data_IF_884025661551
#
_entry.id   IF_884025661551
#
_cell.length_a   1.000
_cell.length_b   1.000
_cell.length_c   1.000
_cell.angle_alpha   90.00
_cell.angle_beta   90.00
_cell.angle_gamma   90.00
#
_symmetry.space_group_name_H-M   'P 1'
#
loop_
_entity.id
_entity.type
_entity.pdbx_description
1 polymer ?
#
# COMPACT_ATOMS: atom_id res chain seq x y z
N UNK A 1 -35.03 8.22 2.21
CA UNK A 1 -33.16 8.29 2.18
C UNK A 1 -33.06 8.84 4.01
N UNK A 2 -32.79 7.53 4.63
CA UNK A 2 -32.82 7.38 6.20
C UNK A 2 -31.32 8.37 6.45
N UNK A 3 -31.65 9.44 7.08
CA UNK A 3 -30.71 10.11 8.02
C UNK A 3 -29.73 9.06 8.57
N UNK A 4 -28.38 8.89 8.29
CA UNK A 4 -27.70 8.25 9.51
C UNK A 4 -28.06 9.33 10.80
N UNK A 5 -28.39 8.42 11.56
CA UNK A 5 -28.17 9.30 13.29
C UNK A 5 -26.71 9.69 12.90
N UNK A 6 -26.35 10.70 13.55
CA UNK A 6 -24.98 11.48 14.01
C UNK A 6 -24.90 10.20 15.79
N UNK A 7 -24.49 9.49 14.97
CA UNK A 7 -23.86 8.53 16.18
C UNK A 7 -22.31 9.53 15.88
N UNK A 8 -21.84 9.37 17.17
CA UNK A 8 -20.46 9.95 17.40
C UNK A 8 -19.42 8.84 17.23
N UNK A 9 -19.10 8.51 15.88
CA UNK A 9 -17.78 8.18 15.30
C UNK A 9 -16.84 8.69 15.93
N UNK A 10 -16.93 9.54 16.78
CA UNK A 10 -15.48 10.49 17.26
C UNK A 10 -14.86 11.49 15.97
N UNK A 11 -14.73 12.55 16.51
CA UNK A 11 -13.81 13.53 15.74
C UNK A 11 -12.38 13.42 15.05
N UNK A 12 -11.88 12.24 15.02
CA UNK A 12 -10.30 12.58 14.86
C UNK A 12 -10.47 11.40 13.91
N UNK A 13 -9.90 12.44 12.02
CA UNK A 13 -9.83 12.76 11.01
C UNK A 13 -10.78 11.58 9.96
N UNK A 14 -10.33 11.82 8.60
CA UNK A 14 -10.75 10.99 7.88
C UNK A 14 -11.01 9.73 7.56
N UNK A 15 -12.40 9.04 7.54
CA UNK A 15 -12.42 8.04 6.99
C UNK A 15 -12.63 7.27 5.57
N UNK A 16 -11.44 7.21 5.06
CA UNK A 16 -10.77 6.94 3.79
C UNK A 16 -11.31 5.50 3.36
N UNK A 17 -11.98 4.54 4.09
CA UNK A 17 -12.48 3.62 4.44
C UNK A 17 -13.61 3.00 3.20
N UNK A 18 -13.41 2.08 2.46
CA UNK A 18 -14.80 1.29 1.62
C UNK A 18 -15.53 0.67 2.42
N UNK A 19 -16.94 0.66 3.16
CA UNK A 19 -17.74 0.33 3.38
C UNK A 19 -18.02 -1.13 2.49
N UNK A 20 -17.99 -2.17 3.86
CA UNK A 20 -18.85 -3.95 3.39
C UNK A 20 -19.99 -4.25 3.68
N UNK A 21 -20.75 -4.47 2.71
CA UNK A 21 -22.11 -5.18 2.84
C UNK A 21 -21.89 -6.71 2.83
N UNK A 22 -22.91 -7.02 3.87
CA UNK A 22 -22.97 -8.65 3.78
C UNK A 22 -24.11 -8.53 4.96
N UNK A 23 -24.98 -10.29 4.35
CA UNK A 23 -26.44 -9.71 4.82
C UNK A 23 -27.14 -8.98 5.74
N UNK A 24 -27.40 -8.09 5.22
CA UNK A 24 -28.26 -6.86 5.23
C UNK A 24 -27.25 -5.39 6.01
N UNK A 25 -26.26 -6.19 6.95
CA UNK A 25 -25.09 -5.13 7.34
C UNK A 25 -24.19 -4.60 7.18
N UNK A 26 -23.97 -2.94 7.05
CA UNK A 26 -23.28 -2.47 6.92
C UNK A 26 -21.85 -2.40 7.80
N UNK A 27 -20.23 -2.74 7.36
CA UNK A 27 -19.46 -2.80 8.09
C UNK A 27 -18.43 -1.49 8.19
N UNK A 28 -18.29 -0.65 8.99
CA UNK A 28 -17.46 0.26 8.83
C UNK A 28 -16.36 0.45 9.64
N UNK A 29 -15.06 0.80 9.38
CA UNK A 29 -14.34 1.44 10.15
C UNK A 29 -13.65 2.87 10.09
N UNK A 30 -13.41 3.32 10.97
CA UNK A 30 -13.30 4.75 11.31
C UNK A 30 -11.27 4.85 11.40
N UNK A 31 -10.91 6.50 10.95
CA UNK A 31 -9.94 6.71 11.37
C UNK A 31 -9.13 6.08 12.46
N UNK A 32 -9.78 6.10 13.71
CA UNK A 32 -9.02 5.43 14.87
C UNK A 32 -9.26 3.78 15.29
N UNK A 33 -9.37 3.24 14.11
CA UNK A 33 -9.56 1.66 13.48
C UNK A 33 -10.85 1.02 14.52
N UNK A 34 -11.91 2.18 14.97
CA UNK A 34 -13.18 1.92 15.48
C UNK A 34 -13.86 0.92 14.54
N UNK A 35 -14.53 -0.14 14.67
CA UNK A 35 -15.47 -0.78 14.31
C UNK A 35 -16.76 -1.07 14.60
N UNK A 36 -17.66 -0.75 13.49
CA UNK A 36 -19.15 -0.44 13.52
C UNK A 36 -20.10 -0.73 12.78
N UNK A 37 -20.89 -2.41 12.90
CA UNK A 37 -21.74 -2.86 12.46
C UNK A 37 -23.36 -2.23 12.13
N UNK A 38 -23.51 -2.04 11.11
CA UNK A 38 -24.93 -0.96 10.84
C UNK A 38 -26.04 -2.00 10.37
N UNK A 39 -27.04 -2.29 10.81
CA UNK A 39 -28.28 -2.53 10.07
C UNK A 39 -28.52 -1.77 8.67
N UNK A 40 -28.36 -2.44 7.48
CA UNK A 40 -28.52 -1.44 6.08
C UNK A 40 -29.75 -1.12 6.17
N UNK A 41 -31.12 -1.45 6.59
CA UNK A 41 -32.28 -0.60 6.43
C UNK A 41 -32.61 0.57 7.31
N UNK A 42 -31.85 0.23 9.02
CA UNK A 42 -32.75 1.12 10.07
C UNK A 42 -31.18 2.43 10.23
N UNK A 43 -30.14 1.57 9.77
CA UNK A 43 -28.55 2.69 10.25
C UNK A 43 -28.60 2.00 11.63
N UNK A 44 -29.19 1.44 12.56
CA UNK A 44 -28.98 1.35 13.64
C UNK A 44 -27.41 0.37 13.74
N UNK A 45 -26.65 0.97 15.01
CA UNK A 45 -25.49 0.31 15.16
C UNK A 45 -25.75 -0.99 15.97
N UNK A 46 -25.28 -2.19 15.55
CA UNK A 46 -25.63 -3.24 16.03
C UNK A 46 -25.01 -3.67 17.29
N UNK A 47 -23.56 -3.58 17.47
CA UNK A 47 -22.34 -3.32 17.67
C UNK A 47 -21.89 -2.72 17.77
N UNK A 48 -20.65 -2.11 18.54
CA UNK A 48 -19.15 -1.62 18.42
C UNK A 48 -17.98 -2.31 19.11
N UNK A 49 -17.04 -1.69 18.44
CA UNK A 49 -15.50 -2.26 18.69
C UNK A 49 -14.70 -0.87 18.80
N UNK A 50 -14.27 -0.16 20.20
CA UNK A 50 -13.17 0.44 20.32
C UNK A 50 -11.85 -0.48 20.00
N UNK A 51 -10.93 0.49 19.25
CA UNK A 51 -9.48 -0.18 19.28
C UNK A 51 -8.60 -0.08 20.39
N UNK A 52 -8.75 0.94 21.04
CA UNK A 52 -8.28 1.45 21.68
C UNK A 52 -6.11 1.57 21.62
N UNK A 53 -6.26 2.28 20.82
CA UNK A 53 -4.84 2.41 20.21
C UNK A 53 -4.41 3.06 20.87
N UNK A 54 -3.37 3.51 21.39
CA UNK A 54 -2.07 4.56 21.95
C UNK A 54 -2.50 5.68 21.48
N UNK A 55 -3.00 6.82 22.20
CA UNK A 55 -3.59 7.97 22.09
C UNK A 55 -2.15 8.87 21.37
N UNK A 56 -0.62 8.45 21.64
CA UNK A 56 0.73 9.39 21.20
C UNK A 56 0.99 8.97 19.98
N UNK A 57 -0.35 7.75 19.32
CA UNK A 57 0.67 7.79 17.65
C UNK A 57 0.40 8.88 16.95
N UNK A 58 1.02 9.35 16.54
CA UNK A 58 1.44 10.40 16.01
C UNK A 58 2.36 9.98 14.81
N UNK A 59 2.66 8.95 14.58
CA UNK A 59 3.99 8.24 13.28
C UNK A 59 3.00 7.89 12.00
N UNK A 60 2.08 8.74 11.34
CA UNK A 60 0.61 7.81 10.31
C UNK A 60 0.96 9.33 9.52
N UNK A 61 1.46 9.14 8.55
CA UNK A 61 1.55 10.47 7.47
C UNK A 61 0.10 10.77 7.32
N UNK A 62 -0.16 12.42 7.77
CA UNK A 62 -0.99 12.50 7.07
C UNK A 62 -2.50 12.34 7.40
N UNK A 63 -2.19 11.96 8.73
CA UNK A 63 -3.28 12.13 9.69
C UNK A 63 -3.84 10.73 9.90
N UNK A 64 -4.36 10.20 11.11
CA UNK A 64 -5.23 8.95 11.38
C UNK A 64 -6.06 8.54 10.38
N UNK A 65 -6.09 7.39 9.48
CA UNK A 65 -6.89 7.09 8.77
C UNK A 65 -6.50 5.28 8.58
N UNK A 66 -8.16 4.80 7.93
CA UNK A 66 -8.00 3.54 8.10
C UNK A 66 -8.75 3.52 6.65
N UNK A 67 -8.09 2.42 5.51
CA UNK A 67 -8.63 2.62 4.06
C UNK A 67 -9.96 1.26 4.14
N UNK A 68 -10.47 0.55 5.29
CA UNK A 68 -11.10 -0.11 5.10
C UNK A 68 -10.66 -1.45 5.84
N UNK A 69 -11.52 -2.42 6.22
CA UNK A 69 -11.47 -3.91 6.44
C UNK A 69 -11.62 -5.09 5.72
N UNK A 70 -11.36 -6.42 6.05
CA UNK A 70 -11.76 -7.54 5.29
C UNK A 70 -12.37 -8.44 5.89
N UNK A 71 -13.12 -8.96 4.78
CA UNK A 71 -14.23 -10.44 5.30
C UNK A 71 -13.90 -11.30 5.27
N UNK A 72 -14.09 -12.42 6.05
CA UNK A 72 -14.24 -13.67 5.52
C UNK A 72 -13.96 -14.55 7.00
N UNK A 73 -13.80 -16.34 6.32
CA UNK A 73 -14.21 -17.24 8.05
C UNK A 73 -15.37 -17.01 8.71
N UNK A 74 -16.16 -16.16 8.76
CA UNK A 74 -17.16 -15.44 10.01
C UNK A 74 -16.04 -14.16 10.63
N UNK A 75 -15.10 -13.89 10.28
CA UNK A 75 -14.67 -12.63 10.76
C UNK A 75 -14.16 -11.82 9.85
N UNK A 76 -14.44 -10.33 10.94
CA UNK A 76 -13.68 -9.11 9.97
C UNK A 76 -12.06 -9.08 10.78
N UNK A 77 -11.32 -8.60 9.50
CA UNK A 77 -10.24 -8.51 9.60
C UNK A 77 -9.71 -6.70 9.80
N UNK A 78 -8.63 -6.20 10.93
CA UNK A 78 -8.77 -5.08 10.58
C UNK A 78 -7.34 -4.92 11.24
N UNK A 79 -6.43 -3.70 9.78
CA UNK A 79 -5.68 -3.52 10.35
C UNK A 79 -5.54 -2.12 10.81
N UNK A 80 -4.20 -2.12 12.42
CA UNK A 80 -4.79 -1.10 13.25
C UNK A 80 -3.29 -0.06 13.11
N UNK A 81 -3.13 1.42 13.16
CA UNK A 81 -2.33 1.95 13.23
C UNK A 81 -1.02 1.76 13.92
N UNK A 82 -1.81 1.46 15.19
CA UNK A 82 -0.42 0.37 15.78
C UNK A 82 0.50 -0.49 15.56
N UNK A 83 -0.05 -0.50 13.98
CA UNK A 83 0.76 -2.21 13.34
C UNK A 83 -0.01 -3.87 14.12
N UNK A 84 -0.48 -3.59 14.60
CA UNK A 84 -1.52 -5.05 14.59
C UNK A 84 -2.74 -4.94 13.30
N UNK A 85 -2.71 -6.09 13.92
CA UNK A 85 -3.97 -6.93 12.86
C UNK A 85 -4.73 -7.47 13.34
N UNK A 86 -6.21 -7.33 13.32
CA UNK A 86 -7.00 -7.83 14.63
C UNK A 86 -7.97 -8.73 13.69
N UNK A 87 -8.47 -10.06 14.40
CA UNK A 87 -9.64 -10.81 14.04
C UNK A 87 -10.71 -10.06 14.60
N UNK A 88 -11.84 -10.07 14.46
CA UNK A 88 -13.12 -10.04 15.04
C UNK A 88 -14.10 -10.86 14.71
N UNK A 89 -14.86 -11.29 15.58
CA UNK A 89 -16.01 -12.32 15.28
C UNK A 89 -17.04 -11.33 14.78
N UNK A 90 -17.63 -11.58 13.68
CA UNK A 90 -18.21 -11.11 12.83
C UNK A 90 -19.95 -10.56 13.53
N UNK A 91 -20.32 -11.60 14.32
CA UNK A 91 -21.83 -11.30 14.85
C UNK A 91 -21.63 -10.37 16.51
N UNK A 92 -20.70 -10.68 16.96
CA UNK A 92 -20.35 -10.15 18.20
C UNK A 92 -19.47 -8.57 18.86
N UNK A 93 -18.16 -8.88 17.37
CA UNK A 93 -17.14 -7.90 17.63
C UNK A 93 -16.08 -8.40 18.22
N UNK A 94 -16.25 -9.23 19.50
CA UNK A 94 -15.35 -10.22 20.26
C UNK A 94 -13.94 -10.08 19.37
N UNK A 95 -12.99 -10.14 19.91
CA UNK A 95 -11.22 -10.19 19.15
C UNK A 95 -11.48 -11.69 19.36
N UNK A 96 -10.97 -12.48 18.55
CA UNK A 96 -10.66 -13.87 18.22
C UNK A 96 -8.76 -13.56 18.23
N UNK A 97 -8.49 -13.12 17.53
CA UNK A 97 -6.86 -13.15 18.06
C UNK A 97 -6.38 -11.39 17.32
N UNK A 98 -4.84 -11.31 18.16
CA UNK A 98 -4.53 -9.75 17.87
C UNK A 98 -2.74 -10.27 17.53
N UNK A 99 -2.47 -10.07 16.07
CA UNK A 99 -1.11 -9.96 15.68
C UNK A 99 -0.29 -8.78 15.75
N UNK A 100 0.46 -8.76 16.31
CA UNK A 100 1.64 -7.36 16.28
C UNK A 100 2.41 -7.42 14.84
N UNK A 101 2.22 -7.28 13.97
CA UNK A 101 3.24 -6.92 12.37
C UNK A 101 4.03 -5.87 12.94
N UNK A 102 4.16 -5.06 13.30
CA UNK A 102 5.22 -4.35 14.13
C UNK A 102 5.10 -3.55 14.86
N UNK A 103 6.34 -2.53 15.38
CA UNK A 103 6.09 -1.68 16.25
C UNK A 103 5.99 0.25 15.79
N UNK A 104 5.22 0.04 16.25
CA UNK A 104 4.24 1.68 15.39
C UNK A 104 5.75 2.58 16.09
N UNK A 105 6.49 2.47 16.86
CA UNK A 105 7.55 3.26 18.06
C UNK A 105 8.19 3.66 16.68
N UNK A 106 8.70 2.55 15.69
CA UNK A 106 9.62 2.42 14.82
C UNK A 106 9.19 2.80 13.54
N UNK A 107 8.14 3.85 12.90
CA UNK A 107 7.35 4.43 12.54
C UNK A 107 6.60 3.43 11.29
N UNK A 108 6.00 2.39 12.07
CA UNK A 108 5.34 1.45 11.38
C UNK A 108 4.05 1.45 11.68
N UNK A 109 3.15 1.70 10.56
CA UNK A 109 1.30 1.89 10.77
C UNK A 109 0.59 0.80 9.55
N UNK A 110 -0.64 0.39 9.98
CA UNK A 110 -1.12 -0.34 8.96
C UNK A 110 -2.64 0.69 8.89
N UNK A 111 -2.02 1.30 7.56
CA UNK A 111 -3.50 2.31 6.99
C UNK A 111 -4.16 1.85 5.54
N UNK A 112 -3.86 0.69 5.47
CA UNK A 112 -4.35 -0.32 4.53
C UNK A 112 -5.16 -0.91 4.48
N UNK A 113 -7.16 -1.20 4.01
CA UNK A 113 -7.41 -2.27 3.94
C UNK A 113 -7.14 -4.01 4.40
N UNK A 114 -6.66 -4.50 4.85
CA UNK A 114 -5.99 -5.94 4.32
C UNK A 114 -7.12 -6.92 3.58
N UNK A 115 -6.39 -7.81 2.92
CA UNK A 115 -7.32 -9.18 2.37
C UNK A 115 -7.20 -9.83 2.49
N UNK A 116 -8.47 -10.51 2.70
CA UNK A 116 -8.72 -11.96 2.84
C UNK A 116 -8.90 -12.91 1.44
N UNK A 117 -7.99 -14.08 1.74
CA UNK A 117 -8.14 -14.85 0.91
C UNK A 117 -8.37 -16.42 1.06
N UNK A 118 -8.85 -17.46 0.67
CA UNK A 118 -8.91 -18.57 1.23
C UNK A 118 -7.96 -19.48 2.24
N UNK A 119 -8.30 -18.40 3.59
CA UNK A 119 -7.82 -18.99 4.52
C UNK A 119 -6.31 -17.81 5.30
N UNK A 120 -6.19 -17.00 4.00
CA UNK A 120 -4.77 -16.17 4.16
C UNK A 120 -5.22 -14.45 4.15
N UNK A 121 -4.62 -14.05 5.49
CA UNK A 121 -5.30 -12.25 5.47
C UNK A 121 -3.92 -12.19 4.95
N UNK A 122 -4.30 -11.02 4.30
CA UNK A 122 -2.21 -10.16 3.77
C UNK A 122 -2.78 -8.97 4.08
N UNK A 123 -2.23 -8.70 4.84
CA UNK A 123 -1.90 -6.87 5.90
C UNK A 123 -0.51 -6.33 5.46
N UNK A 124 -0.51 -5.34 5.02
CA UNK A 124 0.49 -4.33 4.60
C UNK A 124 0.89 -3.32 5.42
N UNK A 125 1.86 -2.27 5.12
CA UNK A 125 2.66 -1.82 6.26
C UNK A 125 2.73 -0.30 5.40
N UNK A 126 2.66 0.47 5.96
CA UNK A 126 2.81 2.03 6.23
C UNK A 126 3.87 2.81 6.29
N UNK A 127 4.06 3.72 6.79
CA UNK A 127 4.98 4.94 6.94
C UNK A 127 6.53 4.76 6.48
N UNK A 128 6.30 5.04 5.29
CA UNK A 128 7.45 4.92 3.81
C UNK A 128 8.30 6.35 4.34
N UNK A 129 7.79 7.53 4.75
CA UNK A 129 8.86 8.49 5.42
C UNK A 129 9.23 8.57 6.80
N UNK A 130 8.93 7.86 7.43
CA UNK A 130 9.50 7.36 8.84
C UNK A 130 10.75 6.76 8.76
N UNK A 131 11.19 5.92 7.37
CA UNK A 131 12.36 5.37 7.27
C UNK A 131 11.98 3.87 7.13
N UNK A 132 11.01 3.17 7.32
CA UNK A 132 10.52 1.59 7.62
C UNK A 132 10.81 0.97 6.34
N UNK A 133 10.93 -0.23 6.27
CA UNK A 133 10.87 -1.41 5.32
C UNK A 133 9.99 -1.82 4.87
N UNK A 134 9.40 -1.41 3.98
CA UNK A 134 7.64 -1.68 3.28
C UNK A 134 7.82 -3.14 2.86
N UNK A 135 6.60 -3.56 3.36
CA UNK A 135 6.56 -5.11 3.30
C UNK A 135 5.11 -5.75 3.13
N UNK A 136 4.29 -6.82 2.54
CA UNK A 136 3.23 -7.51 2.11
C UNK A 136 3.34 -8.17 3.72
N UNK A 137 2.69 -8.55 4.55
CA UNK A 137 2.64 -9.84 5.70
C UNK A 137 1.31 -11.01 5.32
N UNK A 138 1.54 -11.96 5.16
CA UNK A 138 0.39 -13.23 4.82
C UNK A 138 0.35 -13.69 6.55
N UNK A 139 -0.63 -13.64 6.86
CA UNK A 139 -1.13 -14.26 8.41
C UNK A 139 -2.36 -15.89 8.10
N UNK A 140 -1.99 -16.68 8.96
CA UNK A 140 -3.64 -17.54 9.09
C UNK A 140 -4.53 -17.04 9.31
N UNK A 141 -5.59 -17.10 8.95
CA UNK A 141 -6.65 -16.00 8.70
C UNK A 141 -7.54 -16.43 10.18
N UNK A 142 -7.66 -18.15 10.90
CA UNK A 142 -7.99 -18.43 12.09
C UNK A 142 -7.08 -18.13 13.39
N UNK A 143 -5.68 -18.13 12.87
CA UNK A 143 -5.11 -18.05 14.45
C UNK A 143 -3.85 -16.70 14.19
N UNK A 144 -4.29 -16.04 13.83
CA UNK A 144 -3.42 -14.84 13.34
C UNK A 144 -2.10 -15.06 12.67
N UNK A 145 -0.95 -16.38 12.95
CA UNK A 145 0.37 -16.69 12.87
C UNK A 145 0.63 -16.46 11.54
N UNK A 146 1.83 -15.95 11.27
CA UNK A 146 2.69 -15.25 10.23
C UNK A 146 2.84 -16.78 9.69
N UNK A 147 2.56 -16.31 8.63
CA UNK A 147 2.52 -17.63 7.02
C UNK A 147 4.34 -17.01 6.41
N UNK A 148 4.09 -15.93 5.89
CA UNK A 148 5.24 -15.48 5.36
C UNK A 148 5.15 -13.89 5.08
N UNK A 149 6.79 -13.37 5.02
CA UNK A 149 6.69 -11.74 4.70
C UNK A 149 7.13 -11.71 3.05
N UNK A 150 6.90 -10.35 2.41
CA UNK A 150 7.46 -10.07 1.07
C UNK A 150 7.50 -8.92 1.31
N UNK A 151 8.78 -8.07 1.31
CA UNK A 151 9.42 -7.06 1.39
C UNK A 151 9.95 -6.38 -0.14
N UNK A 152 9.49 -4.93 0.03
CA UNK A 152 9.56 -4.06 -1.24
C UNK A 152 10.77 -3.64 -1.66
N UNK A 153 11.46 -3.37 -0.44
CA UNK A 153 12.73 -2.50 -0.63
C UNK A 153 14.06 -3.55 -0.11
N UNK A 154 15.17 -3.91 -1.43
CA UNK A 154 15.52 -5.11 -1.18
C UNK A 154 16.67 -5.02 -0.30
N UNK A 155 17.20 -6.05 0.71
CA UNK A 155 18.54 -6.14 1.38
C UNK A 155 19.87 -6.10 0.37
N UNK A 156 20.92 -6.14 0.95
CA UNK A 156 22.08 -6.80 -0.33
C UNK A 156 22.05 -8.41 -0.44
N UNK A 157 21.97 -8.24 -1.56
CA UNK A 157 21.84 -9.84 -1.50
C UNK A 157 20.39 -10.52 -2.17
N UNK A 158 19.57 -9.56 -1.94
CA UNK A 158 17.97 -9.79 -2.44
C UNK A 158 18.01 -9.28 -3.84
N UNK A 159 16.78 -10.17 -4.65
CA UNK A 159 16.27 -9.59 -5.86
C UNK A 159 16.38 -8.85 -6.23
N UNK A 160 16.92 -7.10 -7.23
CA UNK A 160 16.60 -6.02 -6.60
C UNK A 160 17.69 -5.08 -6.37
N UNK A 161 18.45 -5.66 -5.29
CA UNK A 161 19.76 -4.95 -4.40
C UNK A 161 20.62 -4.13 -5.35
N UNK A 162 20.87 -4.64 -6.34
CA UNK A 162 21.74 -3.99 -7.54
C UNK A 162 21.21 -2.72 -7.71
N UNK A 163 19.56 -2.05 -7.61
CA UNK A 163 19.30 -1.39 -8.28
C UNK A 163 19.47 0.22 -7.47
N UNK A 164 20.00 -0.41 -5.88
CA UNK A 164 20.31 0.75 -5.16
C UNK A 164 21.61 0.77 -4.46
N UNK A 165 22.69 0.88 -4.68
CA UNK A 165 24.47 0.65 -4.05
C UNK A 165 24.09 1.32 -3.13
N UNK A 166 23.20 2.26 -2.63
CA UNK A 166 23.14 3.05 -1.32
C UNK A 166 23.14 2.27 0.04
N UNK A 167 23.53 2.32 1.26
CA UNK A 167 22.96 2.11 2.57
C UNK A 167 21.95 1.69 2.77
N UNK A 168 21.08 0.37 3.22
CA UNK A 168 19.98 -0.24 3.47
C UNK A 168 18.65 0.81 3.12
N UNK A 169 18.35 0.87 1.73
CA UNK A 169 16.96 1.35 1.37
C UNK A 169 16.09 1.37 2.52
N UNK A 170 15.43 2.22 2.44
CA UNK A 170 14.49 2.63 2.98
C UNK A 170 12.61 3.18 2.65
N UNK A 171 12.09 2.60 2.89
CA UNK A 171 10.61 3.14 2.00
C UNK A 171 9.57 2.04 1.52
N UNK A 172 9.47 2.12 0.32
CA UNK A 172 8.55 1.32 -0.52
C UNK A 172 7.22 0.83 0.18
N UNK A 173 6.21 1.68 1.10
CA UNK A 173 5.05 1.40 2.28
C UNK A 173 4.23 0.68 0.90
N UNK A 174 3.13 0.31 1.91
CA UNK A 174 1.86 -0.63 0.80
C UNK A 174 0.96 0.07 1.67
N UNK A 175 0.29 1.14 1.61
CA UNK A 175 -0.80 1.82 2.17
C UNK A 175 -2.31 1.69 1.47
N UNK A 176 -2.24 1.16 0.01
CA UNK A 176 -4.06 0.45 -0.50
C UNK A 176 -3.61 -0.85 -0.31
N UNK A 177 -5.28 -1.10 -0.68
CA UNK A 177 -5.51 -2.47 -0.27
C UNK A 177 -4.72 -3.63 -1.79
N UNK A 178 -4.64 -4.56 -1.93
CA UNK A 178 -3.74 -5.74 -2.77
C UNK A 178 -5.21 -5.73 -3.74
N UNK A 179 -5.15 -6.64 -4.62
CA UNK A 179 -6.14 -7.35 -5.33
C UNK A 179 -5.74 -8.85 -5.78
N UNK A 180 -6.28 -9.40 -5.86
CA UNK A 180 -6.02 -11.25 -6.30
C UNK A 180 -6.36 -11.80 -7.34
N UNK A 181 -5.98 -12.54 -7.85
CA UNK A 181 -6.62 -13.36 -9.15
C UNK A 181 -6.37 -14.88 -8.24
N UNK A 182 -7.54 -15.29 -8.42
CA UNK A 182 -7.97 -16.41 -8.26
C UNK A 182 -7.19 -17.20 -9.04
N UNK A 183 -7.63 -17.32 -10.15
CA UNK A 183 -7.28 -18.29 -11.16
C UNK A 183 -5.56 -18.08 -11.63
N UNK A 184 -5.27 -17.29 -11.29
CA UNK A 184 -3.60 -17.45 -11.29
C UNK A 184 -2.88 -17.97 -9.98
N UNK A 185 -3.75 -17.90 -8.82
CA UNK A 185 -2.67 -17.23 -7.21
C UNK A 185 -2.10 -16.26 -7.23
N UNK A 186 -2.46 -15.21 -7.85
CA UNK A 186 -1.45 -14.25 -7.72
C UNK A 186 -2.00 -13.50 -6.98
N UNK A 187 -1.22 -12.70 -5.97
CA UNK A 187 -1.50 -11.24 -5.30
C UNK A 187 -0.82 -9.98 -5.74
N UNK A 188 -1.65 -8.93 -6.48
CA UNK A 188 -0.76 -7.81 -6.77
C UNK A 188 -0.92 -6.83 -5.93
N UNK A 189 0.24 -5.84 -5.82
CA UNK A 189 -0.12 -4.58 -4.85
C UNK A 189 0.90 -3.70 -5.22
N UNK A 190 0.61 -2.41 -5.08
CA UNK A 190 1.58 -1.24 -5.71
C UNK A 190 2.42 -1.00 -4.28
N UNK A 191 3.27 -0.28 -4.23
CA UNK A 191 4.25 0.34 -3.28
C UNK A 191 4.08 1.49 -3.65
N UNK A 192 4.42 2.34 -2.68
CA UNK A 192 4.82 4.02 -2.59
C UNK A 192 6.58 4.14 -3.13
N UNK A 193 6.76 5.28 -3.08
CA UNK A 193 8.34 5.96 -2.69
C UNK A 193 9.17 5.09 -1.73
N UNK A 194 10.66 5.01 -2.26
CA UNK A 194 11.40 5.30 -1.99
C UNK A 194 11.87 6.25 -0.35
N UNK A 195 11.64 6.29 0.53
CA UNK A 195 12.23 7.33 1.56
C UNK A 195 13.90 7.73 1.52
N UNK A 196 14.79 9.15 1.38
CA UNK A 196 13.93 9.85 2.00
C UNK A 196 13.48 10.84 0.47
N UNK A 197 12.29 10.94 0.69
CA UNK A 197 11.38 11.39 -0.54
C UNK A 197 11.73 12.24 -1.75
N UNK A 198 12.13 13.28 -0.88
CA UNK A 198 12.71 14.49 -2.04
C UNK A 198 14.04 14.49 -2.18
N UNK A 199 15.41 13.70 -1.31
CA UNK A 199 16.15 13.86 -1.27
C UNK A 199 17.13 12.15 -2.12
N UNK A 200 17.14 12.12 -3.48
CA UNK A 200 17.53 11.06 -3.62
C UNK A 200 19.37 10.73 -3.81
N UNK A 201 20.12 11.49 -3.43
CA UNK A 201 21.24 11.98 -2.76
C UNK A 201 21.82 10.32 -2.48
N UNK A 202 21.21 9.93 -1.33
CA UNK A 202 21.33 9.08 -0.64
C UNK A 202 21.15 7.69 -1.18
N UNK A 203 20.36 7.62 -2.13
CA UNK A 203 19.88 6.35 -2.64
C UNK A 203 19.97 6.62 -4.27
N UNK A 204 21.03 6.48 -5.04
CA UNK A 204 21.17 6.14 -6.16
C UNK A 204 20.77 5.08 -7.23
N UNK A 205 20.23 5.36 -8.48
CA UNK A 205 19.90 3.82 -9.28
C UNK A 205 18.55 3.92 -9.31
N UNK A 206 17.69 2.78 -9.86
CA UNK A 206 16.41 2.60 -10.03
C UNK A 206 15.44 2.49 -9.13
N UNK A 207 16.42 2.38 -7.46
CA UNK A 207 15.58 1.66 -6.44
C UNK A 207 14.64 1.12 -6.11
N UNK A 208 14.65 -0.34 -6.83
CA UNK A 208 13.56 -1.17 -6.60
C UNK A 208 12.99 -2.08 -5.61
N UNK A 209 11.89 -2.20 -4.92
CA UNK A 209 10.59 -1.83 -5.86
C UNK A 209 9.97 -1.03 -5.02
N UNK A 210 10.15 0.33 -4.84
CA UNK A 210 9.84 1.57 -4.69
C UNK A 210 8.82 1.81 -6.19
N UNK A 211 7.77 2.97 -5.84
CA UNK A 211 6.57 3.28 -7.12
C UNK A 211 6.63 2.07 -8.25
N UNK A 212 6.04 0.95 -7.73
CA UNK A 212 6.21 -0.31 -8.51
C UNK A 212 5.12 -1.05 -8.23
N UNK A 213 4.14 -1.85 -9.33
CA UNK A 213 3.45 -2.76 -9.02
C UNK A 213 4.12 -4.10 -9.24
N UNK A 214 3.77 -4.90 -8.48
CA UNK A 214 4.37 -6.31 -8.04
C UNK A 214 3.36 -7.07 -7.92
N UNK A 215 3.71 -8.48 -8.31
CA UNK A 215 2.76 -9.86 -8.42
C UNK A 215 3.91 -10.50 -7.62
N UNK A 216 3.17 -11.59 -6.40
CA UNK A 216 3.71 -12.63 -5.72
C UNK A 216 2.68 -13.74 -5.96
N UNK A 217 2.99 -14.95 -5.54
CA UNK A 217 2.58 -16.35 -5.42
C UNK A 217 1.77 -16.09 -4.31
N UNK A 218 0.23 -16.02 -4.12
CA UNK A 218 -0.30 -15.69 -3.06
C UNK A 218 -0.16 -16.42 -1.93
N UNK A 219 0.42 -17.65 -2.04
CA UNK A 219 0.32 -19.11 -0.72
C UNK A 219 1.46 -18.66 0.14
N UNK A 220 2.35 -18.31 -1.01
CA UNK A 220 3.72 -18.90 -0.55
C UNK A 220 4.95 -17.25 -0.21
N UNK A 221 4.35 -16.10 -0.82
CA UNK A 221 4.89 -14.88 -1.26
C UNK A 221 6.25 -14.97 -2.32
N UNK A 222 6.65 -16.03 -2.88
CA UNK A 222 7.38 -15.53 -3.99
C UNK A 222 7.21 -15.09 -4.65
N UNK A 223 7.89 -14.19 -4.91
CA UNK A 223 8.27 -12.86 -6.25
C UNK A 223 7.90 -13.77 -7.45
N UNK A 224 7.19 -13.17 -8.57
CA UNK A 224 6.54 -13.42 -9.62
C UNK A 224 7.07 -12.54 -11.07
N UNK A 225 6.89 -11.01 -10.99
CA UNK A 225 7.03 -10.08 -11.74
C UNK A 225 6.78 -8.88 -11.01
N UNK A 226 7.27 -7.76 -11.49
CA UNK A 226 7.34 -6.23 -11.00
C UNK A 226 7.15 -5.85 -12.29
N UNK A 227 6.30 -4.37 -12.11
CA UNK A 227 6.72 -3.05 -13.26
C UNK A 227 7.04 -2.20 -12.46
N UNK A 228 8.06 -1.29 -12.80
CA UNK A 228 7.95 0.12 -11.46
C UNK A 228 7.86 1.22 -12.86
N UNK A 229 7.19 1.73 -12.35
CA UNK A 229 6.25 3.13 -12.52
C UNK A 229 6.91 4.79 -13.10
N UNK A 230 7.89 4.32 -11.83
CA UNK A 230 8.64 5.79 -11.59
C UNK A 230 10.33 5.07 -11.28
N UNK A 231 10.66 5.48 -12.03
CA UNK A 231 12.95 5.13 -12.03
C UNK A 231 13.26 6.30 -11.03
N UNK A 232 13.68 6.06 -9.56
CA UNK A 232 14.59 6.91 -8.78
C UNK A 232 13.29 8.43 -8.89
N UNK A 233 12.14 7.73 -7.93
CA UNK A 233 10.60 9.34 -7.68
C UNK A 233 11.79 9.53 -6.83
N UNK A 234 11.91 11.10 -6.79
CA UNK A 234 12.27 12.06 -6.01
C UNK A 234 10.57 12.92 -6.02
N UNK A 235 9.76 12.88 -6.29
CA UNK A 235 8.38 13.77 -7.01
C UNK A 235 7.94 13.47 -5.55
N UNK A 236 7.52 12.04 -5.13
CA UNK A 236 6.51 11.69 -4.71
C UNK A 236 5.02 11.19 -4.95
N UNK A 237 5.38 10.67 -6.28
CA UNK A 237 4.87 10.07 -6.98
C UNK A 237 3.66 8.95 -6.83
N UNK A 238 4.36 7.90 -6.40
CA UNK A 238 3.80 6.78 -5.55
C UNK A 238 3.74 5.79 -6.95
N UNK A 239 3.20 4.46 -6.89
CA UNK A 239 2.74 3.74 -7.69
C UNK A 239 0.89 3.24 -6.86
N UNK A 240 0.78 3.93 -5.90
CA UNK A 240 0.13 3.47 -4.45
C UNK A 240 -1.55 3.55 -5.36
N UNK A 241 -2.24 3.65 -6.40
CA UNK A 241 -3.51 3.31 -6.03
C UNK A 241 -3.99 1.98 -5.99
N UNK A 242 -5.21 1.77 -5.75
CA UNK A 242 -5.42 0.19 -5.77
C UNK A 242 -5.11 -0.27 -7.18
N UNK A 243 -5.07 -1.40 -7.34
CA UNK A 243 -4.53 -2.29 -8.43
C UNK A 243 -6.16 -3.17 -8.88
N UNK A 244 -6.46 -2.75 -10.35
CA UNK A 244 -7.74 -3.15 -10.29
C UNK A 244 -7.52 -4.01 -11.68
N UNK A 245 -8.55 -5.45 -11.26
CA UNK A 245 -7.96 -6.39 -12.53
C UNK A 245 -9.31 -6.54 -12.86
N UNK A 246 -8.91 -6.74 -14.17
CA UNK A 246 -10.05 -6.53 -15.54
C UNK A 246 -9.61 -7.72 -16.43
N UNK A 247 -10.65 -8.50 -17.38
CA UNK A 247 -10.76 -8.93 -18.40
C UNK A 247 -10.88 -7.83 -19.99
N UNK A 248 -10.18 -8.01 -20.29
CA UNK A 248 -10.09 -6.95 -22.23
C UNK A 248 -10.35 -8.26 -23.43
N UNK A 249 -10.09 -7.60 -24.25
CA UNK A 249 -10.39 -7.82 -25.47
C UNK A 249 -9.30 -7.27 -26.07
N UNK A 250 -7.91 -8.14 -26.71
CA UNK A 250 -6.74 -6.84 -27.20
C UNK A 250 -6.90 -7.57 -28.88
N UNK A 251 -6.32 -7.41 -29.87
CA UNK A 251 -6.45 -7.56 -31.14
C UNK A 251 -7.13 -9.10 -31.07
N UNK A 252 -8.18 -9.27 -31.17
CA UNK A 252 -9.43 -10.04 -31.30
C UNK A 252 -9.08 -11.26 -29.90
N UNK A 253 -7.81 -11.31 -29.55
CA UNK A 253 -7.39 -12.35 -28.72
C UNK A 253 -7.79 -11.60 -26.85
N UNK A 254 -8.92 -12.81 -26.15
CA UNK A 254 -9.01 -12.49 -24.83
C UNK A 254 -7.47 -12.43 -23.58
N UNK A 255 -7.54 -11.06 -23.09
CA UNK A 255 -6.43 -10.73 -22.67
C UNK A 255 -6.88 -10.06 -20.78
N UNK A 256 -6.28 -10.98 -20.00
CA UNK A 256 -6.56 -9.97 -18.60
C UNK A 256 -5.34 -9.09 -18.50
N UNK A 257 -5.62 -7.86 -17.84
CA UNK A 257 -4.86 -6.80 -17.50
C UNK A 257 -5.19 -6.42 -16.09
N UNK A 258 -4.51 -5.74 -15.77
CA UNK A 258 -4.27 -4.56 -14.36
C UNK A 258 -4.24 -2.94 -14.88
N UNK A 259 -5.30 -2.28 -14.16
CA UNK A 259 -5.57 -0.87 -14.64
C UNK A 259 -5.17 -0.21 -12.65
N UNK A 260 -4.43 1.27 -12.98
CA UNK A 260 -5.01 1.95 -11.84
C UNK A 260 -5.38 2.99 -12.73
N UNK A 261 -5.50 4.43 -11.15
CA UNK A 261 -5.04 6.04 -12.08
C UNK A 261 -3.81 5.91 -11.14
N UNK A 262 -3.19 6.96 -12.11
CA UNK A 262 -1.79 7.92 -11.80
C UNK A 262 -2.15 9.07 -11.21
N UNK A 263 -1.14 9.68 -10.60
CA UNK A 263 -1.47 11.37 -10.36
C UNK A 263 -1.51 11.63 -11.75
N UNK A 264 -0.56 11.99 -12.90
CA UNK A 264 -0.35 11.98 -14.25
C UNK A 264 -1.40 11.53 -14.86
N UNK A 265 -1.71 10.40 -14.63
CA UNK A 265 -2.98 9.48 -15.96
C UNK A 265 -3.48 7.84 -15.32
N UNK A 266 -4.60 7.34 -16.35
CA UNK A 266 -4.45 6.26 -16.03
C UNK A 266 -3.43 5.37 -17.45
N UNK A 267 -3.15 4.39 -16.11
CA UNK A 267 -2.19 2.86 -17.07
C UNK A 267 -2.83 1.88 -16.76
N UNK A 268 -2.49 1.23 -17.98
CA UNK A 268 -3.23 -0.03 -18.06
C UNK A 268 -2.02 -0.86 -18.47
N UNK A 269 -2.06 -2.09 -17.84
CA UNK A 269 -0.85 -2.98 -17.85
C UNK A 269 -1.49 -4.56 -18.54
N UNK A 270 -1.30 -5.17 -19.43
CA UNK A 270 -1.58 -6.22 -19.88
C UNK A 270 -0.64 -7.36 -19.01
N UNK A 271 -1.56 -8.22 -18.45
CA UNK A 271 -1.18 -9.44 -18.11
C UNK A 271 -0.31 -10.55 -18.48
N UNK A 272 0.75 -10.59 -19.09
CA UNK A 272 1.36 -11.35 -20.05
C UNK A 272 2.93 -11.77 -19.34
N UNK A 273 2.88 -12.84 -18.60
CA UNK A 273 3.77 -13.48 -17.86
C UNK A 273 5.26 -13.36 -18.79
N UNK A 274 4.42 -14.38 -20.15
CA UNK A 274 5.88 -14.75 -20.61
C UNK A 274 6.35 -13.01 -21.72
N UNK A 275 6.23 -11.66 -21.28
CA UNK A 275 6.74 -10.86 -22.23
C UNK A 275 7.63 -9.86 -21.34
N UNK A 276 8.19 -10.02 -19.99
CA UNK A 276 9.09 -9.30 -19.10
C UNK A 276 10.51 -9.57 -19.47
N UNK A 277 10.43 -11.12 -19.17
CA UNK A 277 12.16 -11.58 -20.01
C UNK A 277 12.75 -11.21 -21.02
N UNK A 278 11.99 -10.53 -22.07
CA UNK A 278 12.44 -10.09 -23.77
C UNK A 278 12.47 -8.88 -23.84
N UNK A 279 11.76 -8.17 -22.72
CA UNK A 279 11.97 -6.60 -23.23
C UNK A 279 12.93 -5.94 -22.10
N UNK A 280 13.48 -6.72 -21.79
CA UNK A 280 14.24 -6.52 -20.35
C UNK A 280 16.21 -6.07 -20.72
N UNK A 281 15.95 -6.99 -22.07
CA UNK A 281 17.06 -7.07 -22.99
C UNK A 281 17.66 -6.10 -24.21
N UNK A 282 16.24 -5.37 -24.79
CA UNK A 282 15.91 -4.30 -25.36
C UNK A 282 16.16 -2.83 -25.05
N UNK A 283 16.11 -2.46 -23.33
CA UNK A 283 15.95 -1.06 -22.93
C UNK A 283 17.12 -0.96 -22.40
N UNK A 284 18.24 -2.01 -22.16
CA UNK A 284 19.23 -1.62 -21.76
C UNK A 284 20.25 -1.36 -22.64
N UNK A 285 19.94 -1.23 -23.95
CA UNK A 285 21.62 -0.98 -24.59
C UNK A 285 21.26 0.02 -25.57
N UNK A 286 19.94 0.88 -25.23
CA UNK A 286 20.35 1.87 -26.19
C UNK A 286 19.57 3.31 -25.58
N UNK A 287 19.01 3.38 -24.43
CA UNK A 287 18.52 4.98 -23.56
C UNK A 287 19.49 5.21 -22.97
N UNK A 288 20.01 4.34 -21.79
CA UNK A 288 20.49 4.45 -20.72
C UNK A 288 21.66 5.88 -21.36
N UNK A 289 22.36 5.42 -22.00
CA UNK A 289 22.95 7.21 -21.91
C UNK A 289 22.70 8.82 -21.90
N UNK A 290 21.44 8.93 -22.46
CA UNK A 290 20.50 10.48 -22.95
C UNK A 290 19.85 10.61 -21.86
N UNK A 291 19.42 9.21 -20.89
CA UNK A 291 17.94 9.77 -19.89
C UNK A 291 18.66 9.95 -18.63
N UNK A 292 20.47 9.84 -18.57
CA UNK A 292 20.88 9.63 -17.36
C UNK A 292 21.71 11.10 -17.49
N UNK A 293 21.63 11.67 -18.62
CA UNK A 293 22.64 13.26 -18.77
C UNK A 293 20.94 14.02 -18.76
N UNK A 294 19.63 13.89 -19.25
CA UNK A 294 19.00 14.81 -18.93
C UNK A 294 17.85 14.73 -17.37
N UNK A 295 18.28 13.58 -16.74
CA UNK A 295 17.65 13.44 -15.19
C UNK A 295 18.86 14.28 -14.61
N UNK A 296 20.32 14.44 -14.86
CA UNK A 296 21.29 15.18 -13.83
C UNK A 296 21.20 16.87 -14.14
N UNK A 297 20.66 17.03 -15.38
CA UNK A 297 20.61 18.53 -15.59
C UNK A 297 18.89 19.20 -14.90
N UNK A 298 18.10 18.17 -15.04
CA UNK A 298 17.01 18.68 -14.18
C UNK A 298 17.03 18.39 -13.02
N UNK A 299 17.61 17.50 -12.32
CA UNK A 299 17.75 17.83 -10.93
C UNK A 299 19.00 18.77 -10.26
N UNK A 300 19.68 19.42 -11.07
CA UNK A 300 20.56 20.48 -10.81
C UNK A 300 20.39 21.42 -11.44
N UNK A 301 18.84 21.81 -12.32
CA UNK A 301 18.28 22.72 -11.94
C UNK A 301 16.94 23.25 -11.37
N UNK A 302 16.38 21.77 -10.73
CA UNK A 302 15.35 21.98 -9.47
C UNK A 302 16.14 22.47 -8.15
N UNK A 303 17.39 22.21 -7.81
CA UNK A 303 17.97 22.66 -6.86
C UNK A 303 18.83 23.99 -6.78
N UNK A 304 18.77 24.75 -7.83
CA UNK A 304 18.97 25.71 -8.31
C UNK A 304 17.72 26.85 -8.15
N UNK A 305 16.43 26.48 -8.47
CA UNK A 305 15.14 26.65 -8.33
C UNK A 305 14.71 26.80 -6.90
N UNK A 306 15.44 25.85 -5.92
CA UNK A 306 15.20 25.70 -4.82
C UNK A 306 16.14 26.58 -3.88
N UNK A 307 17.32 26.60 -4.07
CA UNK A 307 18.50 27.55 -3.76
C UNK A 307 18.04 29.10 -4.22
N UNK A 308 17.58 29.10 -4.64
CA UNK A 308 17.19 30.70 -5.48
C UNK A 308 15.93 31.51 -4.49
N UNK A 309 14.61 29.86 -4.04
CA UNK A 309 13.37 31.01 -3.54
C UNK A 309 13.98 31.15 -2.24
N UNK A 310 14.83 30.35 -1.53
CA UNK A 310 15.45 30.30 -0.32
C UNK A 310 16.07 31.07 0.35
N UNK A 311 16.82 32.26 -1.04
CA UNK A 311 17.66 33.36 -0.72
C UNK A 311 16.66 34.64 -0.79
N UNK A 312 15.36 34.98 -0.34
CA UNK A 312 14.38 35.83 -0.85
C UNK A 312 14.26 36.11 0.56
N UNK A 313 14.44 37.37 0.89
CA UNK A 313 14.25 37.66 2.27
C UNK A 313 13.02 38.39 2.47
N UNK A 314 12.29 37.64 3.45
CA UNK A 314 11.26 37.87 4.05
C UNK A 314 10.78 39.28 3.61
N UNK A 315 9.88 39.93 3.04
CA UNK A 315 9.70 41.44 2.88
C UNK A 315 8.27 41.66 4.19
N UNK A 316 9.15 42.81 5.13
CA UNK A 316 8.77 42.80 6.20
C UNK A 316 7.26 43.88 5.64
N UNK A 317 6.30 43.72 6.07
CA UNK A 317 5.27 44.14 6.73
C UNK A 317 4.49 44.01 7.99
#
# INVERSE_FOLDING_TARGET
MTRLKRSGFGTKYSAEATPLVKDGVIYVVTGNDDVFPLNAKTGDILWQRRSWIDPKISVVCCGCFSRGLAMGAGMLFVGQLDANVVALDIKTGREVWRTRIEDWRNGYSVTSAPLYYDGIVYSCISGGELGIRGRLTALDAKTGKTLWRAYTVPYPGEPGSDTSPAPIPRGGPIWNKPAIDPQLGLIYFATGNCGPDYDGSVRQGDNLFCASIIALNAKIGAYVWHFQEVHYDIWDYDAESPVVLFGTVIDGEPRKGDSRGRKDRMGLHPRSYQRQTADRDRRTSGVAGAAAKDRRDAALSARRRYRSAMRRPAARH
#
